data_IF_758226004042
#
_entry.id   IF_758226004042
#
_cell.length_a   1.000
_cell.length_b   1.000
_cell.length_c   1.000
_cell.angle_alpha   90.00
_cell.angle_beta   90.00
_cell.angle_gamma   90.00
#
_symmetry.space_group_name_H-M   'P 1'
#
loop_
_entity.id
_entity.type
_entity.pdbx_description
1 polymer ?
#
# COMPACT_ATOMS: atom_id res chain seq x y z
N UNK A 1 -15.67 18.79 -2.52
CA UNK A 1 -16.46 20.18 -2.17
C UNK A 1 -15.97 21.06 -0.73
N UNK A 2 -15.85 21.96 -1.25
CA UNK A 2 -15.63 23.33 0.09
C UNK A 2 -16.78 23.33 0.90
N UNK A 3 -16.94 22.93 2.18
CA UNK A 3 -17.86 23.00 3.36
C UNK A 3 -17.11 23.72 4.36
N UNK A 4 -17.96 24.47 5.14
CA UNK A 4 -17.96 25.20 6.05
C UNK A 4 -17.75 24.38 7.52
N UNK A 5 -17.34 25.19 8.39
CA UNK A 5 -17.41 24.16 9.98
C UNK A 5 -18.90 24.10 10.47
N UNK A 6 -19.88 25.15 9.75
CA UNK A 6 -21.42 24.84 10.27
C UNK A 6 -22.11 23.85 9.73
N UNK A 7 -21.76 23.50 8.11
CA UNK A 7 -22.41 22.51 7.53
C UNK A 7 -21.88 21.24 7.45
N UNK A 8 -20.72 20.99 8.33
CA UNK A 8 -19.90 19.95 8.88
C UNK A 8 -20.97 19.24 9.88
N UNK A 9 -20.81 20.24 11.20
CA UNK A 9 -21.54 19.88 12.51
C UNK A 9 -23.17 19.58 11.85
N UNK A 10 -23.69 20.54 10.97
CA UNK A 10 -24.66 20.05 10.81
C UNK A 10 -25.03 18.68 10.26
N UNK A 11 -24.21 17.80 9.11
CA UNK A 11 -23.98 16.75 8.78
C UNK A 11 -24.05 15.66 10.07
N UNK A 12 -22.80 16.02 10.95
CA UNK A 12 -22.71 15.13 11.98
C UNK A 12 -24.19 15.23 13.04
N UNK A 13 -24.92 16.11 13.36
CA UNK A 13 -25.77 15.95 13.72
C UNK A 13 -26.98 15.16 12.86
N UNK A 14 -26.95 15.53 11.85
CA UNK A 14 -28.09 14.57 10.94
C UNK A 14 -27.50 12.48 11.17
N UNK A 15 -26.31 12.80 11.26
CA UNK A 15 -25.68 11.52 11.25
C UNK A 15 -25.53 10.56 13.10
N UNK A 16 -25.47 11.46 13.65
CA UNK A 16 -25.76 11.18 15.11
C UNK A 16 -26.65 10.12 15.38
N UNK A 17 -28.08 10.63 14.77
CA UNK A 17 -29.13 10.05 14.94
C UNK A 17 -29.29 8.35 14.73
N UNK A 18 -27.98 7.72 14.00
CA UNK A 18 -27.95 6.49 13.75
C UNK A 18 -26.07 6.37 13.64
N UNK A 19 -26.24 5.63 15.44
CA UNK A 19 -24.85 5.01 16.03
C UNK A 19 -23.87 5.92 16.28
N UNK A 20 -23.34 6.98 15.66
CA UNK A 20 -21.96 7.51 15.18
C UNK A 20 -21.67 8.50 16.36
N UNK A 21 -22.06 8.50 18.01
CA UNK A 21 -22.26 9.58 18.92
C UNK A 21 -20.39 9.78 19.13
N UNK A 22 -19.53 9.12 19.52
CA UNK A 22 -18.41 8.49 19.56
C UNK A 22 -17.86 9.55 18.47
N UNK A 23 -17.96 9.01 17.15
CA UNK A 23 -17.12 9.68 15.59
C UNK A 23 -17.76 11.39 15.82
N UNK A 24 -18.73 11.45 15.84
CA UNK A 24 -19.20 12.80 16.04
C UNK A 24 -18.36 13.79 17.06
N UNK A 25 -18.37 13.52 18.09
CA UNK A 25 -17.65 14.26 18.64
C UNK A 25 -16.01 14.55 19.06
N UNK A 26 -15.34 12.69 18.62
CA UNK A 26 -14.05 12.94 18.21
C UNK A 26 -14.02 14.52 17.06
N UNK A 27 -14.88 14.41 15.77
CA UNK A 27 -14.64 15.32 14.70
C UNK A 27 -14.81 16.56 15.55
N UNK A 28 -15.84 16.77 16.14
CA UNK A 28 -16.54 18.28 16.63
C UNK A 28 -14.92 18.57 17.73
N UNK A 29 -14.15 17.85 18.19
CA UNK A 29 -12.64 18.32 19.00
C UNK A 29 -11.92 18.49 18.10
N UNK A 30 -11.47 17.95 16.88
CA UNK A 30 -10.65 17.99 15.72
C UNK A 30 -11.21 19.31 15.71
N UNK A 31 -12.05 19.47 14.73
CA UNK A 31 -12.13 20.89 14.07
C UNK A 31 -12.60 21.94 14.95
N UNK A 32 -12.54 22.36 16.80
CA UNK A 32 -12.06 22.94 17.67
C UNK A 32 -11.24 23.38 17.61
N UNK A 33 -9.90 22.75 17.42
CA UNK A 33 -8.63 22.81 17.58
C UNK A 33 -8.34 23.44 16.16
N UNK A 34 -8.85 23.66 15.07
CA UNK A 34 -8.25 24.29 14.23
C UNK A 34 -8.81 25.52 13.59
N UNK A 35 -8.36 26.42 13.13
CA UNK A 35 -8.59 27.96 13.43
C UNK A 35 -8.65 28.02 11.92
N UNK A 36 -9.52 26.97 11.60
CA UNK A 36 -10.12 26.99 10.09
C UNK A 36 -11.72 27.58 9.97
N UNK A 37 -12.45 28.03 9.04
CA UNK A 37 -13.39 27.61 8.59
C UNK A 37 -14.31 26.87 7.95
N UNK A 38 -13.31 26.95 7.03
CA UNK A 38 -13.45 26.22 5.63
C UNK A 38 -12.49 24.94 5.39
N UNK A 39 -13.45 24.05 5.14
CA UNK A 39 -12.74 22.13 5.49
C UNK A 39 -13.15 21.33 3.61
N UNK A 40 -12.67 20.73 3.20
CA UNK A 40 -12.39 20.25 2.14
C UNK A 40 -13.23 18.83 2.69
N UNK A 41 -14.15 18.38 1.95
CA UNK A 41 -14.44 16.55 1.79
C UNK A 41 -13.85 15.72 0.59
N UNK A 42 -13.42 14.96 0.64
CA UNK A 42 -12.72 14.35 -0.46
C UNK A 42 -12.64 12.72 -0.24
N UNK A 43 -12.43 11.78 -0.74
CA UNK A 43 -12.18 10.49 -0.51
C UNK A 43 -12.82 10.00 1.05
N UNK A 44 -13.87 10.24 1.25
CA UNK A 44 -14.35 9.93 3.22
C UNK A 44 -13.99 10.50 3.85
N UNK A 45 -12.84 11.78 3.59
CA UNK A 45 -11.89 12.36 4.48
C UNK A 45 -12.41 14.19 4.67
N UNK A 46 -11.62 14.58 5.68
CA UNK A 46 -11.84 15.89 6.12
C UNK A 46 -10.72 16.39 5.63
N UNK A 47 -10.47 17.82 5.30
CA UNK A 47 -9.14 18.30 5.14
C UNK A 47 -9.51 19.91 5.59
N UNK A 48 -8.38 20.47 5.62
CA UNK A 48 -8.43 21.83 5.75
C UNK A 48 -8.60 22.41 4.12
N UNK A 49 -8.88 23.59 4.38
CA UNK A 49 -9.23 23.90 2.87
C UNK A 49 -8.23 24.24 1.87
N UNK A 50 -6.82 24.03 2.44
CA UNK A 50 -5.47 23.74 1.54
C UNK A 50 -5.14 22.40 1.07
N UNK A 51 -5.96 21.50 1.55
CA UNK A 51 -5.26 19.94 1.94
C UNK A 51 -4.61 19.92 2.39
N UNK A 52 -3.64 20.57 3.39
CA UNK A 52 -2.46 20.16 3.93
C UNK A 52 -2.52 19.56 5.07
N UNK A 53 -3.90 18.97 6.03
CA UNK A 53 -3.72 18.81 7.29
C UNK A 53 -5.21 17.73 6.56
N UNK A 54 -5.06 16.41 7.27
CA UNK A 54 -6.14 15.30 7.26
C UNK A 54 -6.79 15.88 8.57
N UNK A 55 -7.85 16.43 8.68
CA UNK A 55 -8.72 16.78 10.09
C UNK A 55 -8.76 15.31 10.42
N UNK A 56 -9.84 14.43 9.76
CA UNK A 56 -10.68 13.22 10.54
C UNK A 56 -11.05 12.65 8.98
N UNK A 57 -10.86 11.17 9.33
CA UNK A 57 -11.46 10.05 7.93
C UNK A 57 -12.63 9.68 8.64
N UNK A 58 -13.93 9.78 7.85
CA UNK A 58 -15.29 9.65 8.25
C UNK A 58 -15.74 7.75 8.19
N UNK A 59 -15.07 7.48 7.27
CA UNK A 59 -15.26 5.94 6.48
C UNK A 59 -14.76 5.34 7.42
N UNK A 60 -15.62 4.07 7.60
CA UNK A 60 -14.59 2.92 7.90
C UNK A 60 -14.54 2.21 7.00
N UNK A 61 -13.89 2.29 6.04
CA UNK A 61 -13.01 1.16 4.76
C UNK A 61 -11.94 0.64 4.92
N UNK A 62 -11.53 -0.58 5.02
CA UNK A 62 -10.58 -1.39 5.24
C UNK A 62 -9.07 -0.83 4.79
N UNK A 63 -9.26 0.00 3.29
CA UNK A 63 -7.64 0.50 3.36
C UNK A 63 -8.31 1.87 3.24
N UNK A 64 -7.27 3.08 3.14
CA UNK A 64 -7.29 4.06 2.90
C UNK A 64 -5.51 5.01 2.37
N UNK A 65 -6.03 5.40 1.06
CA UNK A 65 -4.60 6.32 0.67
C UNK A 65 -4.97 7.51 0.65
N UNK A 66 -4.20 8.29 1.71
CA UNK A 66 -3.69 9.71 1.99
C UNK A 66 -3.58 10.77 0.53
N UNK A 67 -3.84 11.42 0.02
CA UNK A 67 -3.95 11.97 -1.22
C UNK A 67 -1.90 12.68 -0.99
N UNK A 68 -1.65 12.58 -1.81
CA UNK A 68 -0.21 13.54 -2.51
C UNK A 68 -0.39 15.46 -2.21
N UNK A 69 0.36 15.61 -0.77
CA UNK A 69 0.40 17.01 -0.41
C UNK A 69 -0.08 17.64 0.67
N UNK A 70 -0.54 16.48 1.19
CA UNK A 70 -1.30 16.07 2.87
C UNK A 70 0.21 16.33 3.68
N UNK A 71 0.52 17.33 4.74
CA UNK A 71 2.02 17.17 5.19
C UNK A 71 1.31 16.74 6.16
N UNK A 72 0.25 17.15 7.38
CA UNK A 72 -0.11 16.47 8.62
C UNK A 72 -1.62 15.10 8.20
N UNK A 73 -1.39 14.73 9.17
CA UNK A 73 -2.01 13.55 9.93
C UNK A 73 -2.77 14.41 11.60
N UNK A 74 -3.59 14.75 11.01
CA UNK A 74 -4.08 15.54 12.02
C UNK A 74 -4.70 14.39 13.81
N UNK A 75 -4.70 15.27 14.98
CA UNK A 75 -5.08 14.87 16.08
C UNK A 75 -6.41 13.59 16.03
N UNK A 76 -6.44 12.75 16.45
CA UNK A 76 -7.71 11.63 16.04
C UNK A 76 -8.10 11.82 15.03
N UNK A 77 -7.39 11.39 13.75
CA UNK A 77 -7.56 11.56 12.29
C UNK A 77 -8.33 10.27 11.66
N UNK A 78 -7.68 9.06 12.63
CA UNK A 78 -8.08 7.65 12.27
C UNK A 78 -8.77 7.13 14.06
N UNK A 79 -9.24 7.91 14.90
CA UNK A 79 -9.15 7.44 15.94
C UNK A 79 -10.25 6.16 16.04
N UNK A 80 -9.87 4.94 16.14
CA UNK A 80 -11.27 3.99 16.58
C UNK A 80 -11.71 3.39 15.33
N UNK A 81 -10.68 3.43 14.36
CA UNK A 81 -10.86 3.09 12.63
C UNK A 81 -10.88 1.68 13.11
N UNK A 82 -11.96 0.65 13.76
CA UNK A 82 -11.65 -0.55 13.83
C UNK A 82 -11.75 -1.35 12.62
N UNK A 83 -12.19 -1.44 11.41
CA UNK A 83 -11.84 -1.52 10.36
C UNK A 83 -10.93 -1.53 9.32
N UNK A 84 -9.84 -0.51 9.62
CA UNK A 84 -8.48 -0.05 8.79
C UNK A 84 -7.81 -0.21 9.19
N UNK A 85 -7.48 -1.70 8.30
CA UNK A 85 -6.06 -2.48 8.18
C UNK A 85 -5.19 -2.08 7.46
N UNK A 86 -5.19 -1.09 6.31
CA UNK A 86 -4.22 -0.66 5.22
C UNK A 86 -4.10 0.62 5.30
N UNK A 87 -2.81 1.71 5.56
CA UNK A 87 -2.96 3.20 5.62
C UNK A 87 -1.67 3.37 4.42
N UNK A 88 -1.72 3.87 3.73
CA UNK A 88 -0.97 4.41 2.84
C UNK A 88 -0.74 5.91 2.96
N UNK A 89 0.85 6.13 3.24
CA UNK A 89 1.16 7.70 4.10
C UNK A 89 2.01 7.85 2.94
N UNK A 90 1.63 9.17 2.49
CA UNK A 90 2.53 9.53 1.54
C UNK A 90 3.61 10.48 1.84
N UNK A 91 4.57 10.74 0.83
CA UNK A 91 6.33 11.21 1.40
C UNK A 91 6.00 12.77 1.13
N UNK A 92 4.73 13.85 1.54
CA UNK A 92 4.87 14.62 1.36
C UNK A 92 4.23 14.62 3.31
N UNK A 93 3.88 13.82 3.83
CA UNK A 93 3.63 13.95 5.38
C UNK A 93 4.50 14.06 6.53
N UNK A 94 4.82 15.26 7.33
CA UNK A 94 5.53 15.70 8.09
C UNK A 94 5.67 15.55 9.39
N UNK A 95 4.08 15.42 9.31
CA UNK A 95 3.86 14.97 10.89
C UNK A 95 2.19 14.46 11.67
N UNK A 96 2.97 13.70 11.99
CA UNK A 96 1.67 12.91 13.04
C UNK A 96 1.26 12.99 14.22
N UNK A 97 -0.15 13.67 14.77
CA UNK A 97 -0.41 14.46 15.24
C UNK A 97 -1.06 13.44 16.82
N UNK A 98 -1.32 13.86 17.67
CA UNK A 98 -1.59 12.64 18.82
C UNK A 98 -3.00 11.99 18.46
N UNK A 99 -2.99 10.73 19.24
CA UNK A 99 -4.20 9.94 19.06
C UNK A 99 -4.33 9.38 17.58
N UNK A 100 -3.91 9.75 16.47
CA UNK A 100 -3.77 9.81 15.16
C UNK A 100 -4.29 8.49 14.65
N UNK A 101 -4.12 7.52 15.30
CA UNK A 101 -4.77 6.18 14.63
C UNK A 101 -4.91 5.24 16.07
N UNK A 102 -5.15 6.47 17.11
CA UNK A 102 -5.54 5.35 18.52
C UNK A 102 -7.04 4.46 18.04
N UNK A 103 -6.68 3.05 18.64
CA UNK A 103 -7.57 2.38 18.69
C UNK A 103 -8.07 1.91 17.28
N UNK A 104 -7.23 1.56 16.45
CA UNK A 104 -7.47 1.07 14.87
C UNK A 104 -7.09 -0.61 15.02
N UNK A 105 -7.52 -1.26 15.40
CA UNK A 105 -7.60 -3.00 15.93
C UNK A 105 -7.32 -3.64 15.01
N UNK A 106 -7.77 -3.45 13.34
CA UNK A 106 -7.13 -4.28 12.41
C UNK A 106 -6.32 -3.75 11.94
N UNK A 107 -5.36 -2.45 12.01
CA UNK A 107 -3.85 -2.29 11.34
C UNK A 107 -2.91 -2.76 11.57
N UNK A 108 -2.46 -4.25 11.37
CA UNK A 108 -1.70 -4.82 11.26
C UNK A 108 -0.50 -4.51 10.78
N UNK A 109 -0.04 -3.58 9.89
CA UNK A 109 1.27 -3.15 9.17
C UNK A 109 1.36 -1.62 9.07
N UNK A 110 2.53 -1.11 9.24
CA UNK A 110 2.55 0.55 8.62
C UNK A 110 4.01 1.01 8.67
N UNK A 111 4.18 1.67 7.01
CA UNK A 111 5.13 2.25 6.95
C UNK A 111 5.15 3.60 7.19
N UNK A 112 6.01 4.07 7.73
CA UNK A 112 6.16 5.28 8.05
C UNK A 112 7.34 5.85 6.91
N UNK A 113 6.93 7.15 6.23
CA UNK A 113 8.29 7.37 5.30
C UNK A 113 9.11 8.33 5.91
N UNK A 114 10.02 8.45 5.30
CA UNK A 114 11.31 9.52 5.83
C UNK A 114 10.98 10.97 6.02
N UNK A 115 9.92 11.29 5.13
CA UNK A 115 9.86 13.10 5.10
C UNK A 115 8.83 12.99 6.85
N UNK A 116 8.45 12.06 7.77
CA UNK A 116 8.02 11.92 9.23
C UNK A 116 8.57 12.69 9.85
N UNK A 117 8.73 13.61 10.48
CA UNK A 117 9.92 14.65 11.28
C UNK A 117 9.55 14.53 12.95
N UNK A 118 7.77 14.27 12.93
CA UNK A 118 7.37 14.18 14.60
C UNK A 118 6.21 13.44 14.48
N UNK A 119 5.98 12.52 15.75
CA UNK A 119 4.95 11.35 15.65
C UNK A 119 4.65 11.85 17.17
N UNK A 120 3.76 11.87 17.46
CA UNK A 120 3.09 12.41 18.90
C UNK A 120 2.67 11.21 19.92
N UNK A 121 2.67 11.50 21.27
CA UNK A 121 2.00 10.53 22.06
C UNK A 121 1.12 9.63 21.40
N UNK A 122 0.83 8.13 21.77
CA UNK A 122 -0.20 7.86 21.60
C UNK A 122 -0.60 7.73 19.91
N UNK A 123 -0.09 7.95 18.78
CA UNK A 123 -0.11 8.34 17.62
C UNK A 123 -0.68 6.98 17.38
N UNK A 124 -0.39 5.81 17.77
CA UNK A 124 -0.72 4.16 17.22
C UNK A 124 -1.06 3.47 18.30
N UNK A 125 -1.40 4.12 19.57
CA UNK A 125 -1.59 3.41 20.98
C UNK A 125 -3.21 2.46 20.68
N UNK A 126 -3.45 1.18 21.24
CA UNK A 126 -4.23 0.20 20.91
C UNK A 126 -4.37 0.16 20.02
N UNK A 127 -3.58 0.06 19.26
CA UNK A 127 -3.67 -0.73 17.82
C UNK A 127 -3.39 -2.17 17.95
N UNK A 128 -4.45 -3.28 18.84
CA UNK A 128 -4.32 -4.61 19.10
C UNK A 128 -3.77 -5.55 18.20
N UNK A 129 -3.82 -5.87 16.88
CA UNK A 129 -2.71 -6.50 16.01
C UNK A 129 -2.11 -5.44 14.90
N UNK A 130 -1.49 -4.85 15.18
CA UNK A 130 -0.19 -3.93 14.61
C UNK A 130 0.96 -5.02 15.06
N UNK A 131 1.05 -5.46 14.29
CA UNK A 131 2.23 -6.85 14.36
C UNK A 131 3.75 -5.55 14.06
N UNK A 132 3.41 -4.83 12.83
CA UNK A 132 5.19 -4.37 11.95
C UNK A 132 5.03 -2.96 11.94
N UNK A 133 6.24 -2.26 12.30
CA UNK A 133 6.59 -0.62 11.83
C UNK A 133 7.60 -0.84 11.04
N UNK A 134 7.46 0.17 9.59
CA UNK A 134 8.73 0.25 9.00
C UNK A 134 9.06 1.55 8.97
N UNK A 135 9.83 2.29 9.55
CA UNK A 135 10.59 3.60 9.40
C UNK A 135 11.62 3.45 7.90
N UNK A 136 10.99 4.52 7.19
CA UNK A 136 11.90 4.79 5.92
C UNK A 136 13.36 6.09 6.72
N UNK A 137 13.11 6.23 7.55
CA UNK A 137 13.71 7.46 8.32
C UNK A 137 13.88 7.52 9.41
N UNK A 138 14.42 8.58 9.93
CA UNK A 138 14.80 8.57 11.81
C UNK A 138 13.74 9.78 11.55
N UNK A 139 12.38 9.95 12.44
CA UNK A 139 12.01 11.28 13.31
C UNK A 139 12.91 12.08 13.78
N UNK A 140 12.89 13.46 13.72
CA UNK A 140 13.66 14.47 14.82
C UNK A 140 12.73 13.98 16.33
N UNK A 141 11.55 14.23 16.55
CA UNK A 141 10.88 13.32 17.57
C UNK A 141 9.72 12.20 17.24
N UNK A 142 10.17 11.81 18.10
CA UNK A 142 9.23 10.69 18.58
C UNK A 142 8.51 10.29 20.31
N UNK A 143 7.69 10.11 20.55
CA UNK A 143 6.51 9.93 21.83
C UNK A 143 7.43 8.72 22.62
N UNK A 144 7.32 8.59 23.58
CA UNK A 144 8.01 7.26 24.23
C UNK A 144 6.02 6.46 24.40
N UNK A 145 5.19 7.10 24.40
CA UNK A 145 3.55 6.34 24.20
C UNK A 145 2.93 6.62 22.65
N UNK A 146 4.04 6.74 21.76
CA UNK A 146 3.86 6.75 20.56
C UNK A 146 2.80 4.86 20.11
N UNK A 147 3.34 3.90 20.73
CA UNK A 147 3.00 2.37 20.81
C UNK A 147 2.23 1.74 21.85
N UNK A 148 2.00 2.92 22.65
CA UNK A 148 1.43 1.76 24.33
C UNK A 148 0.44 1.20 24.09
N UNK A 149 0.23 -0.30 24.59
CA UNK A 149 -0.79 -1.02 24.70
C UNK A 149 -0.89 -1.52 23.29
N UNK A 150 0.34 -1.73 22.59
CA UNK A 150 0.08 -2.47 21.21
C UNK A 150 0.90 -4.04 21.36
N UNK A 151 0.18 -4.78 22.23
CA UNK A 151 0.85 -6.22 22.61
C UNK A 151 1.14 -7.29 21.73
N UNK A 152 0.75 -6.77 20.56
CA UNK A 152 1.35 -7.59 19.18
C UNK A 152 2.85 -7.08 18.59
N UNK A 153 3.11 -6.20 18.60
CA UNK A 153 3.94 -5.07 18.10
C UNK A 153 5.16 -5.82 18.40
N UNK A 154 5.95 -6.83 17.56
CA UNK A 154 7.21 -7.36 17.52
C UNK A 154 8.16 -6.78 16.62
N UNK A 155 7.43 -6.19 15.85
CA UNK A 155 9.00 -6.22 14.57
C UNK A 155 9.20 -4.46 14.30
N UNK A 156 10.15 -3.63 14.61
CA UNK A 156 10.24 -2.32 14.52
C UNK A 156 11.26 -2.22 13.27
N UNK A 157 11.24 -2.15 12.18
CA UNK A 157 11.75 -2.12 10.78
C UNK A 157 12.43 -0.50 10.93
N UNK A 158 13.79 -0.89 10.79
CA UNK A 158 14.31 0.94 11.39
C UNK A 158 15.89 1.77 10.26
N UNK A 159 15.79 2.57 9.46
CA UNK A 159 17.18 2.75 9.16
C UNK A 159 18.45 2.02 9.96
N UNK A 160 19.37 1.83 8.75
CA UNK A 160 20.58 1.74 9.38
C UNK A 160 20.93 2.81 10.35
N UNK A 161 22.19 1.81 11.54
CA UNK A 161 22.57 2.71 12.79
C UNK A 161 21.37 4.04 13.27
N UNK A 162 20.09 4.19 12.98
CA UNK A 162 19.11 4.60 14.00
C UNK A 162 18.96 4.01 15.01
N UNK A 163 19.17 2.46 15.27
CA UNK A 163 18.62 1.33 16.11
C UNK A 163 18.71 1.92 17.94
N UNK A 164 20.06 3.20 18.07
CA UNK A 164 20.20 3.29 19.52
C UNK A 164 18.68 5.18 19.42
N UNK A 165 19.15 5.73 18.58
CA UNK A 165 17.55 6.91 19.16
C UNK A 165 16.17 5.96 18.98
N UNK A 166 15.98 5.27 18.62
CA UNK A 166 13.98 4.31 18.87
C UNK A 166 14.71 3.87 20.51
N UNK A 167 15.72 3.12 20.66
CA UNK A 167 15.59 2.35 21.33
C UNK A 167 15.34 3.55 23.25
N UNK A 168 16.10 5.02 22.83
CA UNK A 168 16.39 5.59 24.15
C UNK A 168 14.97 6.58 23.74
N UNK A 169 14.31 6.89 22.87
CA UNK A 169 12.66 7.33 22.79
C UNK A 169 11.50 6.74 23.06
N UNK A 170 11.76 5.52 22.72
CA UNK A 170 10.93 4.31 23.31
C UNK A 170 10.72 4.23 24.44
N UNK A 171 11.87 4.51 25.18
CA UNK A 171 12.60 3.71 26.40
C UNK A 171 12.07 1.95 26.71
N UNK A 172 12.89 1.46 25.88
CA UNK A 172 12.84 -0.44 25.65
C UNK A 172 13.83 -0.48 26.80
N UNK A 173 13.33 -1.59 28.03
CA UNK A 173 14.26 -1.46 28.61
C UNK A 173 15.26 -3.18 28.17
N UNK A 174 16.34 -2.76 28.23
CA UNK A 174 17.27 -3.83 27.91
C UNK A 174 17.10 -5.11 28.61
N UNK A 175 16.63 -5.87 27.92
CA UNK A 175 16.10 -7.64 28.27
C UNK A 175 14.61 -7.86 27.98
N UNK A 176 14.05 -6.91 27.78
CA UNK A 176 12.65 -7.06 26.84
C UNK A 176 13.22 -7.63 25.21
N UNK A 177 12.73 -9.48 25.65
CA UNK A 177 12.84 -9.19 24.14
C UNK A 177 11.59 -9.27 22.75
N UNK A 178 10.89 -8.35 23.84
CA UNK A 178 9.69 -8.63 22.44
C UNK A 178 9.23 -7.55 21.73
N UNK A 179 10.51 -6.81 21.04
CA UNK A 179 10.79 -6.18 19.81
C UNK A 179 11.84 -6.24 19.33
N UNK A 180 12.23 -6.70 18.02
CA UNK A 180 13.20 -6.93 16.96
C UNK A 180 13.41 -5.38 16.49
N UNK A 181 14.22 -4.42 17.01
CA UNK A 181 14.35 -3.22 16.40
C UNK A 181 15.78 -3.86 15.34
N UNK A 182 14.63 -4.15 13.76
CA UNK A 182 15.83 -4.61 12.15
C UNK A 182 16.04 -3.38 12.06
N UNK A 183 17.33 -3.52 11.42
CA UNK A 183 18.22 -2.27 10.55
C UNK A 183 17.97 -3.13 9.35
N UNK A 184 17.32 -2.44 8.35
CA UNK A 184 17.39 -2.65 7.08
C UNK A 184 18.83 -2.54 6.53
N UNK A 185 19.38 -3.59 6.17
CA UNK A 185 20.72 -3.72 5.33
C UNK A 185 21.34 -2.60 4.50
N UNK A 186 21.96 -1.56 4.61
CA UNK A 186 22.35 -0.39 4.41
C UNK A 186 22.25 -0.39 2.39
N UNK A 187 21.56 -0.13 1.79
CA UNK A 187 21.70 0.39 0.49
C UNK A 187 22.96 1.59 0.45
N UNK A 188 23.85 0.97 0.46
CA UNK A 188 25.08 1.00 -0.10
C UNK A 188 25.14 1.81 -1.36
N UNK A 189 24.68 2.68 -1.40
CA UNK A 189 25.06 3.26 -3.28
C UNK A 189 25.99 2.73 -4.14
N UNK A 190 24.76 2.24 -5.21
CA UNK A 190 24.29 2.05 -6.31
C UNK A 190 22.57 1.92 -7.00
N UNK A 191 22.48 2.84 -7.80
CA UNK A 191 21.76 2.86 -8.85
C UNK A 191 22.17 1.67 -9.64
N UNK A 192 21.46 0.38 -9.93
CA UNK A 192 22.15 -0.67 -10.96
C UNK A 192 22.23 1.08 -11.91
N UNK A 193 22.99 1.50 -12.53
CA UNK A 193 23.75 2.13 -13.93
C UNK A 193 23.75 0.77 -14.43
N UNK A 194 22.49 1.27 -15.70
CA UNK A 194 22.51 0.37 -16.96
C UNK A 194 23.88 -0.04 -17.46
N UNK A 195 24.39 -1.05 -17.12
CA UNK A 195 25.35 -1.56 -17.94
C UNK A 195 25.24 -2.65 -18.73
N UNK A 196 25.00 -2.16 -20.44
CA UNK A 196 24.44 -3.69 -21.29
C UNK A 196 25.74 -4.97 -20.68
N UNK A 197 25.20 -5.49 -21.29
CA UNK A 197 25.71 -7.03 -20.75
C UNK A 197 24.68 -7.39 -19.11
N UNK A 198 23.40 -8.20 -19.46
CA UNK A 198 23.20 -9.28 -19.44
C UNK A 198 21.76 -8.69 -20.10
N UNK A 199 21.44 -8.57 -21.12
CA UNK A 199 20.23 -9.29 -22.17
C UNK A 199 20.48 -10.48 -22.93
N UNK A 200 21.43 -11.44 -22.24
CA UNK A 200 21.19 -13.07 -23.17
C UNK A 200 20.99 -14.41 -22.56
N UNK A 201 20.29 -14.21 -21.12
CA UNK A 201 19.74 -15.82 -20.73
C UNK A 201 18.48 -15.10 -19.99
N UNK A 202 17.61 -15.41 -20.71
CA UNK A 202 15.84 -15.92 -20.63
C UNK A 202 15.27 -15.82 -21.69
N UNK A 203 15.90 -15.56 -22.90
CA UNK A 203 14.97 -15.93 -24.28
C UNK A 203 15.60 -17.33 -24.84
N UNK A 204 16.61 -18.15 -23.73
CA UNK A 204 17.19 -19.91 -24.51
C UNK A 204 16.17 -20.85 -23.50
N UNK A 205 14.91 -20.64 -23.08
CA UNK A 205 14.37 -21.81 -22.86
C UNK A 205 12.62 -21.94 -23.70
N UNK A 206 12.29 -20.93 -25.16
CA UNK A 206 11.54 -21.30 -25.82
C UNK A 206 11.45 -21.38 -27.00
N UNK A 207 12.96 -21.78 -27.42
CA UNK A 207 13.46 -22.15 -29.02
C UNK A 207 14.55 -23.37 -28.45
N UNK A 208 14.20 -24.39 -28.12
CA UNK A 208 14.72 -25.78 -28.22
C UNK A 208 13.91 -26.68 -28.55
N UNK A 209 12.07 -26.67 -28.94
CA UNK A 209 11.29 -27.50 -29.07
C UNK A 209 10.83 -26.86 -30.79
N UNK A 210 11.80 -26.11 -31.38
CA UNK A 210 11.23 -26.10 -32.90
C UNK A 210 12.81 -25.90 -33.54
N UNK A 211 13.35 -27.56 -33.37
CA UNK A 211 14.86 -27.95 -33.80
C UNK A 211 14.84 -29.19 -33.99
N UNK A 212 14.16 -30.42 -33.69
CA UNK A 212 14.37 -31.75 -33.77
C UNK A 212 12.93 -32.83 -34.56
N UNK A 213 12.31 -31.66 -35.56
CA UNK A 213 11.25 -32.04 -36.29
C UNK A 213 11.32 -31.92 -37.92
N UNK A 214 12.29 -31.39 -37.94
CA UNK A 214 12.88 -31.12 -40.14
C UNK A 214 14.42 -31.58 -40.54
N UNK A 215 14.75 -33.49 -39.50
CA UNK A 215 15.81 -33.98 -40.54
C UNK A 215 15.31 -35.41 -40.35
N UNK A 216 14.22 -36.00 -39.69
CA UNK A 216 14.02 -37.50 -39.69
C UNK A 216 12.42 -37.55 -40.77
N UNK A 217 12.57 -36.79 -42.19
CA UNK A 217 11.26 -37.38 -43.14
C UNK A 217 12.32 -37.35 -44.11
N UNK A 218 13.53 -37.56 -44.26
CA UNK A 218 14.34 -37.86 -45.64
C UNK A 218 15.53 -38.69 -45.57
N UNK A 219 15.51 -40.44 -45.13
CA UNK A 219 16.12 -41.79 -45.21
C UNK A 219 14.71 -42.78 -44.65
N UNK A 220 13.93 -42.55 -45.09
CA UNK A 220 13.34 -44.24 -44.95
C UNK A 220 12.18 -44.27 -46.52
N UNK A 221 12.57 -45.01 -47.55
CA UNK A 221 11.70 -45.25 -48.62
C UNK A 221 12.16 -44.57 -49.82
N UNK A 222 13.69 -45.69 -50.33
CA UNK A 222 14.75 -45.91 -51.36
C UNK A 222 14.53 -47.50 -51.21
N UNK A 223 14.21 -48.31 -51.31
CA UNK A 223 13.94 -50.11 -51.93
C UNK A 223 12.86 -50.40 -51.44
N UNK A 224 12.05 -50.71 -52.67
CA UNK A 224 11.35 -51.92 -53.16
C UNK A 224 10.40 -51.79 -55.18
N UNK A 225 11.78 -51.75 -55.59
CA UNK A 225 11.09 -51.90 -57.35
C UNK A 225 10.01 -53.16 -57.13
N UNK A 226 8.70 -52.50 -57.80
CA UNK A 226 8.19 -53.65 -58.42
C UNK A 226 6.81 -53.08 -59.20
N UNK A 227 6.55 -52.91 -60.86
CA UNK A 227 5.31 -52.84 -61.24
C UNK A 227 4.30 -54.04 -61.68
N UNK A 228 3.41 -53.73 -62.33
CA UNK A 228 2.63 -52.45 -63.01
C UNK A 228 1.45 -52.64 -63.04
N UNK A 229 0.96 -51.47 -63.90
CA UNK A 229 -0.52 -51.91 -65.02
C UNK A 229 -1.90 -51.14 -64.71
N UNK A 230 -2.16 -50.40 -65.04
CA UNK A 230 -4.11 -50.07 -65.61
C UNK A 230 -5.02 -49.72 -65.47
N UNK A 231 -5.07 -48.54 -66.45
CA UNK A 231 -6.62 -48.03 -66.58
C UNK A 231 -7.23 -46.67 -65.81
N UNK A 232 -7.09 -45.60 -66.63
CA UNK A 232 -8.21 -44.91 -67.21
C UNK A 232 -9.56 -45.08 -66.69
N UNK A 233 -10.19 -43.54 -66.79
CA UNK A 233 -11.61 -42.94 -67.42
C UNK A 233 -12.06 -42.18 -66.47
N UNK A 234 -11.97 -40.93 -66.76
CA UNK A 234 -12.54 -39.93 -67.44
C UNK A 234 -13.97 -39.17 -67.03
N UNK A 235 -14.16 -38.14 -66.72
CA UNK A 235 -15.42 -36.88 -67.20
C UNK A 235 -15.78 -36.80 -65.90
N UNK A 236 -16.70 -35.80 -65.50
CA UNK A 236 -16.89 -34.56 -66.33
C UNK A 236 -17.75 -33.13 -65.47
N UNK A 237 -17.67 -32.40 -65.58
CA UNK A 237 -18.88 -31.13 -65.51
C UNK A 237 -19.92 -31.23 -64.01
N UNK A 238 -20.31 -30.10 -63.87
CA UNK A 238 -20.94 -28.99 -64.26
C UNK A 238 -21.03 -27.90 -63.15
N UNK A 239 -20.41 -26.94 -62.71
CA UNK A 239 -21.42 -25.32 -63.36
C UNK A 239 -22.03 -24.90 -62.72
N UNK A 240 -23.01 -23.76 -62.16
CA UNK A 240 -23.62 -23.11 -62.00
C UNK A 240 -24.34 -23.04 -60.44
N UNK A 241 -24.73 -21.72 -59.65
CA UNK A 241 -25.28 -20.81 -59.71
C UNK A 241 -26.98 -20.66 -59.44
N UNK A 242 -27.36 -20.44 -58.42
CA UNK A 242 -28.50 -19.45 -58.04
C UNK A 242 -28.64 -18.97 -56.65
N UNK A 243 -28.51 -17.63 -56.20
CA UNK A 243 -29.11 -16.79 -55.81
C UNK A 243 -30.84 -17.06 -55.21
N UNK A 244 -30.50 -16.66 -53.80
CA UNK A 244 -31.63 -15.35 -53.48
C UNK A 244 -31.24 -14.92 -52.28
#
# INVERSE_FOLDING_TARGET
MKENKKAILEILKKKSKKDGKFENLVLNLALQKIDSDNFEFDGGAVYTADKKRLVYYMNHDASFTIPEGVEIIGEMAFRGKKQLAHVIIPSTVKEIEHDAFYDCDELDNIYIPASVKAIKAYAFAECDKLKKITFAGTPEKLSRHTFDDCDQLHDIIVPAGSSKFFRKELHFIDGDTDFLVLEVPGKDSKEPSKNKKDEKVSEKKANAEKKEKTSEKKADLEKKEAAPEKKVEKKNKKESTKIK
#
